data_IF_505622503350
#
_entry.id   IF_505622503350
#
_cell.length_a   1.000
_cell.length_b   1.000
_cell.length_c   1.000
_cell.angle_alpha   90.00
_cell.angle_beta   90.00
_cell.angle_gamma   90.00
#
_symmetry.space_group_name_H-M   'P 1'
#
loop_
_entity.id
_entity.type
_entity.pdbx_description
1 polymer ?
#
# COMPACT_ATOMS: atom_id res chain seq x y z
N UNK A 1 -34.15 11.83 13.29
CA UNK A 1 -32.93 11.23 12.03
C UNK A 1 -32.66 9.68 12.21
N UNK A 2 -32.41 8.99 13.28
CA UNK A 2 -31.93 7.35 13.31
C UNK A 2 -33.34 6.83 12.92
N UNK A 3 -34.57 7.14 13.75
CA UNK A 3 -35.95 6.22 13.04
C UNK A 3 -35.73 6.65 11.45
N UNK A 4 -36.06 7.91 11.13
CA UNK A 4 -36.38 8.02 9.22
C UNK A 4 -35.35 7.11 8.41
N UNK A 5 -33.79 6.98 9.11
CA UNK A 5 -32.84 6.10 8.38
C UNK A 5 -33.36 4.50 8.84
N UNK A 6 -33.41 3.98 9.88
CA UNK A 6 -34.11 2.31 9.92
C UNK A 6 -35.06 2.49 8.98
N UNK A 7 -35.83 3.33 8.67
CA UNK A 7 -37.19 3.10 7.89
C UNK A 7 -36.85 3.07 6.16
N UNK A 8 -35.88 3.88 5.78
CA UNK A 8 -35.50 4.22 4.27
C UNK A 8 -34.20 2.49 4.13
N UNK A 9 -33.91 2.24 5.53
CA UNK A 9 -33.07 1.17 5.02
C UNK A 9 -34.06 -0.08 4.88
N UNK A 10 -35.43 -0.26 5.53
CA UNK A 10 -36.24 -0.91 5.77
C UNK A 10 -37.02 -1.23 4.26
N UNK A 11 -37.51 -0.08 3.85
CA UNK A 11 -37.97 -0.05 2.59
C UNK A 11 -36.89 -0.13 1.63
N UNK A 12 -35.58 -0.17 1.37
CA UNK A 12 -34.94 -0.36 0.39
C UNK A 12 -34.77 -1.81 0.50
N UNK A 13 -34.89 -2.76 1.98
CA UNK A 13 -34.45 -4.08 1.98
C UNK A 13 -35.92 -4.64 1.61
N UNK A 14 -36.90 -4.34 1.66
CA UNK A 14 -38.77 -4.82 0.82
C UNK A 14 -38.67 -4.64 -0.73
N UNK A 15 -38.00 -3.48 -1.26
CA UNK A 15 -38.03 -3.56 -2.34
C UNK A 15 -37.03 -4.14 -3.04
N UNK A 16 -35.96 -4.94 -2.24
CA UNK A 16 -34.97 -5.20 -3.48
C UNK A 16 -34.65 -7.34 -2.56
N UNK A 17 -35.60 -7.50 -1.85
CA UNK A 17 -35.30 -8.94 -0.91
C UNK A 17 -34.12 -9.05 -1.00
N UNK A 18 -33.13 -8.44 -0.45
CA UNK A 18 -31.84 -8.32 0.00
C UNK A 18 -30.99 -8.14 1.63
N UNK A 19 -30.49 -8.22 2.01
CA UNK A 19 -29.90 -8.11 3.55
C UNK A 19 -29.25 -6.98 3.30
N UNK A 20 -28.97 -6.25 4.00
CA UNK A 20 -28.70 -4.43 3.72
C UNK A 20 -26.72 -4.79 3.83
N UNK A 21 -25.91 -5.81 3.89
CA UNK A 21 -24.62 -6.15 4.20
C UNK A 21 -24.69 -6.56 2.42
N UNK A 22 -25.88 -7.06 1.60
CA UNK A 22 -25.73 -7.62 0.70
C UNK A 22 -25.83 -6.06 -0.61
N UNK A 23 -26.34 -5.22 -0.10
CA UNK A 23 -26.74 -4.26 -0.68
C UNK A 23 -25.56 -3.41 -0.45
N UNK A 24 -25.04 -3.16 0.29
CA UNK A 24 -23.53 -2.63 0.30
C UNK A 24 -22.49 -3.46 -0.31
N UNK A 25 -22.43 -5.11 -0.01
CA UNK A 25 -21.75 -5.66 -1.32
C UNK A 25 -21.68 -5.48 -2.70
N UNK A 26 -23.27 -5.36 -3.26
CA UNK A 26 -23.33 -5.23 -4.43
C UNK A 26 -22.98 -3.58 -4.93
N UNK A 27 -23.26 -2.06 -4.25
CA UNK A 27 -22.49 -1.21 -4.26
C UNK A 27 -21.36 -1.15 -4.42
N UNK A 28 -21.01 -1.79 -3.26
CA UNK A 28 -18.91 -1.46 -3.24
C UNK A 28 -18.61 -2.22 -4.81
N UNK A 29 -18.99 -3.61 -5.04
CA UNK A 29 -18.50 -4.16 -6.45
C UNK A 29 -18.79 -3.08 -7.76
N UNK A 30 -19.86 -2.77 -8.23
CA UNK A 30 -20.27 -1.96 -8.83
C UNK A 30 -19.31 -0.34 -9.21
N UNK A 31 -19.12 0.35 -7.82
CA UNK A 31 -17.89 1.03 -7.49
C UNK A 31 -16.86 1.22 -8.07
N UNK A 32 -16.14 -0.52 -7.41
CA UNK A 32 -14.91 -0.46 -7.74
C UNK A 32 -14.83 -0.67 -9.14
N UNK A 33 -15.75 -0.74 -10.50
CA UNK A 33 -15.59 -1.77 -11.52
C UNK A 33 -15.86 -0.28 -12.10
N UNK A 34 -16.53 0.91 -12.05
CA UNK A 34 -16.86 2.17 -12.38
C UNK A 34 -15.29 3.05 -12.26
N UNK A 35 -14.65 2.86 -10.59
CA UNK A 35 -13.56 3.60 -10.67
C UNK A 35 -12.23 2.74 -11.59
N UNK A 36 -12.49 1.94 -11.68
CA UNK A 36 -11.40 1.11 -13.25
C UNK A 36 -11.72 1.25 -14.43
N UNK A 37 -12.76 1.36 -14.91
CA UNK A 37 -13.25 2.68 -16.03
C UNK A 37 -12.60 3.75 -16.30
N UNK A 38 -12.65 4.77 -15.21
CA UNK A 38 -12.91 6.00 -14.87
C UNK A 38 -11.38 5.92 -15.06
N UNK A 39 -10.29 5.11 -13.87
CA UNK A 39 -8.61 4.97 -14.33
C UNK A 39 -8.31 4.93 -15.60
N UNK A 40 -8.46 3.84 -16.16
CA UNK A 40 -8.15 3.20 -17.55
C UNK A 40 -8.33 4.40 -18.42
N UNK A 41 -9.69 5.42 -18.65
CA UNK A 41 -9.87 6.48 -19.07
C UNK A 41 -9.50 7.55 -19.10
N UNK A 42 -8.53 7.95 -17.54
CA UNK A 42 -7.53 8.75 -17.24
C UNK A 42 -6.12 8.41 -17.45
N UNK A 43 -5.26 7.11 -17.49
CA UNK A 43 -4.11 6.75 -18.18
C UNK A 43 -4.50 6.99 -19.39
N UNK A 44 -5.27 6.84 -20.56
CA UNK A 44 -5.28 6.58 -21.76
C UNK A 44 -5.43 8.04 -22.13
N UNK A 45 -6.01 9.49 -21.31
CA UNK A 45 -5.85 10.70 -22.04
C UNK A 45 -5.04 11.39 -21.01
N UNK A 46 -3.68 11.16 -20.02
CA UNK A 46 -2.38 11.42 -19.70
C UNK A 46 -2.98 13.23 -18.84
N UNK A 47 -4.54 12.87 -18.39
CA UNK A 47 -4.61 14.44 -17.62
C UNK A 47 -4.61 13.67 -15.93
N UNK A 48 -3.83 14.91 -15.52
CA UNK A 48 -3.70 15.16 -13.63
C UNK A 48 -4.93 15.01 -13.52
N UNK A 49 -5.64 14.19 -13.06
CA UNK A 49 -6.90 14.39 -12.50
C UNK A 49 -6.79 13.95 -11.14
N UNK A 50 -7.27 14.73 -10.07
CA UNK A 50 -7.96 14.91 -8.71
C UNK A 50 -9.27 14.57 -8.88
N UNK A 51 -9.84 13.42 -8.34
CA UNK A 51 -11.26 12.90 -8.51
C UNK A 51 -11.96 13.82 -7.23
N UNK A 52 -13.14 14.31 -7.62
CA UNK A 52 -12.72 15.78 -6.60
C UNK A 52 -14.36 14.85 -5.67
N UNK A 53 -14.71 14.68 -4.55
CA UNK A 53 -15.51 14.58 -3.21
C UNK A 53 -17.00 14.94 -4.02
N UNK A 54 -17.38 15.90 -4.86
CA UNK A 54 -18.39 15.98 -5.75
C UNK A 54 -19.03 14.57 -7.08
N UNK A 55 -17.50 14.32 -7.27
CA UNK A 55 -17.79 13.37 -8.66
C UNK A 55 -18.43 11.83 -8.52
N UNK A 56 -17.87 11.96 -7.01
CA UNK A 56 -18.42 10.55 -6.50
C UNK A 56 -19.52 10.72 -5.96
N UNK A 57 -19.77 11.56 -4.98
CA UNK A 57 -21.04 11.60 -4.72
C UNK A 57 -22.28 11.58 -5.61
N UNK A 58 -22.52 12.18 -6.53
CA UNK A 58 -22.75 12.62 -7.99
C UNK A 58 -22.97 10.76 -8.81
N UNK A 59 -21.91 9.90 -8.72
CA UNK A 59 -21.86 8.61 -9.22
C UNK A 59 -22.65 7.79 -8.13
N UNK A 60 -22.34 7.67 -6.86
CA UNK A 60 -23.51 7.11 -5.84
C UNK A 60 -25.25 7.31 -6.03
N UNK A 61 -25.57 8.65 -6.15
CA UNK A 61 -26.67 9.50 -6.46
C UNK A 61 -27.57 8.84 -7.79
N UNK A 62 -26.47 8.86 -9.03
CA UNK A 62 -26.88 8.55 -10.50
C UNK A 62 -27.11 7.13 -9.93
N UNK A 63 -26.34 5.81 -9.32
CA UNK A 63 -26.61 4.38 -9.52
C UNK A 63 -27.29 4.08 -8.33
N UNK A 64 -27.65 4.87 -7.36
CA UNK A 64 -28.95 4.76 -6.21
C UNK A 64 -30.24 5.11 -6.89
N UNK A 65 -30.55 6.38 -7.98
CA UNK A 65 -31.53 6.41 -8.57
C UNK A 65 -31.51 5.75 -9.60
N UNK A 66 -30.57 4.75 -10.86
CA UNK A 66 -31.05 3.75 -11.50
C UNK A 66 -31.24 2.21 -10.98
N UNK A 67 -30.57 2.37 -9.59
CA UNK A 67 -30.81 0.78 -8.98
C UNK A 67 -31.97 0.49 -8.10
N UNK A 68 -32.95 1.58 -7.76
CA UNK A 68 -33.73 1.71 -6.36
C UNK A 68 -35.23 2.41 -7.58
N UNK A 69 -34.82 3.06 -8.54
CA UNK A 69 -35.63 2.77 -9.82
C UNK A 69 -36.35 4.38 -9.63
N UNK A 70 -36.90 4.93 -10.71
CA UNK A 70 -37.59 5.36 -11.66
C UNK A 70 -39.13 5.20 -11.40
N UNK A 71 -39.59 5.52 -9.89
CA UNK A 71 -41.02 5.77 -9.49
C UNK A 71 -41.35 7.72 -9.75
N UNK A 72 -41.99 7.82 -9.59
CA UNK A 72 -42.91 9.23 -9.42
C UNK A 72 -42.66 9.76 -8.39
N UNK A 73 -41.84 8.80 -7.25
CA UNK A 73 -41.81 9.82 -6.01
C UNK A 73 -40.33 9.52 -5.71
N UNK A 74 -39.73 10.72 -5.40
CA UNK A 74 -38.36 11.17 -4.88
C UNK A 74 -38.25 9.91 -3.45
N UNK A 75 -38.02 8.23 -3.55
CA UNK A 75 -37.23 8.11 -2.55
C UNK A 75 -35.84 9.20 -2.41
N UNK A 76 -36.58 10.61 -0.96
CA UNK A 76 -35.38 10.83 -0.42
C UNK A 76 -34.43 9.88 0.08
N UNK A 77 -33.40 9.68 -1.35
CA UNK A 77 -32.24 8.88 -0.50
C UNK A 77 -31.39 9.86 0.28
N UNK A 78 -31.73 9.63 1.73
CA UNK A 78 -30.57 10.28 2.69
C UNK A 78 -29.21 10.37 2.34
N UNK A 79 -28.95 11.89 2.27
CA UNK A 79 -27.55 12.22 1.81
C UNK A 79 -26.40 11.66 2.77
N UNK A 80 -27.38 11.63 3.67
CA UNK A 80 -26.17 11.25 4.66
C UNK A 80 -25.60 9.47 4.53
N UNK A 81 -27.29 8.80 4.27
CA UNK A 81 -26.85 7.74 3.84
C UNK A 81 -25.58 7.20 2.43
N UNK A 82 -25.96 8.04 1.76
CA UNK A 82 -24.64 7.76 0.83
C UNK A 82 -23.59 8.34 0.69
N UNK A 83 -23.47 9.27 2.14
CA UNK A 83 -22.33 9.73 2.38
C UNK A 83 -21.26 8.54 2.95
N UNK A 84 -22.53 8.03 4.04
CA UNK A 84 -22.06 6.89 4.61
C UNK A 84 -21.18 5.52 3.71
N UNK A 85 -22.11 5.53 2.61
CA UNK A 85 -21.39 4.07 2.39
C UNK A 85 -20.52 4.47 0.80
N UNK A 86 -20.44 5.72 0.88
CA UNK A 86 -19.25 6.54 0.05
C UNK A 86 -18.19 6.58 0.68
N UNK A 87 -18.35 6.82 2.30
CA UNK A 87 -17.40 6.97 2.98
C UNK A 87 -16.45 5.83 3.38
N UNK A 88 -17.56 4.56 3.89
CA UNK A 88 -16.87 3.16 4.11
C UNK A 88 -16.12 2.66 2.74
N UNK A 89 -16.69 2.74 1.34
CA UNK A 89 -16.18 2.46 0.01
C UNK A 89 -14.46 3.37 0.52
N UNK A 90 -14.57 4.72 -0.29
CA UNK A 90 -13.58 5.49 0.29
C UNK A 90 -12.49 4.87 0.88
N UNK A 91 -13.07 4.84 2.10
CA UNK A 91 -11.72 4.16 3.37
C UNK A 91 -10.96 2.88 2.41
N UNK A 92 -11.67 1.65 2.69
CA UNK A 92 -11.06 0.59 1.80
C UNK A 92 -10.55 0.81 0.62
N UNK A 93 -11.18 1.57 -0.47
CA UNK A 93 -10.37 1.80 -1.69
C UNK A 93 -9.28 3.01 -1.19
N UNK A 94 -9.08 3.56 -0.28
CA UNK A 94 -7.41 4.27 0.24
C UNK A 94 -7.10 2.83 0.83
N UNK A 95 -7.52 2.21 1.65
CA UNK A 95 -6.18 1.22 2.48
C UNK A 95 -6.07 -0.15 0.75
N UNK A 96 -6.96 -0.65 -0.09
CA UNK A 96 -6.96 -1.15 -1.09
C UNK A 96 -5.77 -0.31 -2.21
N UNK A 97 -5.86 1.13 -2.28
CA UNK A 97 -4.86 1.51 -3.01
C UNK A 97 -3.44 1.53 -2.44
N UNK A 98 -3.37 1.66 -1.16
CA UNK A 98 -2.06 1.53 -0.50
C UNK A 98 -1.64 0.30 -0.44
N UNK A 99 -2.51 -0.65 -0.25
CA UNK A 99 -2.32 -2.56 -0.39
C UNK A 99 -1.89 -2.26 -1.65
N UNK A 100 -1.99 -1.93 -2.69
CA UNK A 100 -1.88 -2.02 -4.16
C UNK A 100 -0.76 -1.08 -4.33
N UNK A 101 -0.38 0.19 -3.99
CA UNK A 101 0.90 0.69 -4.27
C UNK A 101 2.01 0.04 -3.37
N UNK A 102 2.10 -0.76 -2.12
CA UNK A 102 2.84 -1.59 -1.97
C UNK A 102 3.36 -3.09 -2.63
N UNK A 103 2.47 -3.98 -3.45
CA UNK A 103 1.78 -4.43 -4.13
C UNK A 103 3.00 -4.33 -5.54
N UNK A 104 2.12 -2.51 -6.08
CA UNK A 104 2.86 -2.42 -7.62
C UNK A 104 4.32 -1.83 -7.82
N UNK A 105 4.78 -1.34 -6.28
CA UNK A 105 6.17 -1.35 -5.72
C UNK A 105 6.92 -2.67 -6.15
N UNK A 106 6.25 -3.61 -5.49
CA UNK A 106 6.60 -5.05 -5.83
C UNK A 106 6.97 -5.86 -6.78
N UNK A 107 5.98 -5.26 -7.77
CA UNK A 107 5.80 -6.10 -8.92
C UNK A 107 6.39 -5.01 -10.51
N UNK A 108 6.94 -4.08 -10.07
CA UNK A 108 7.63 -3.18 -11.10
C UNK A 108 9.30 -2.75 -10.84
N UNK A 109 9.72 -4.24 -10.93
CA UNK A 109 11.57 -4.04 -11.29
C UNK A 109 11.82 -6.06 -11.58
N UNK A 110 11.84 -5.33 -13.22
CA UNK A 110 13.18 -6.20 -14.47
C UNK A 110 14.08 -5.60 -13.42
N UNK A 111 15.16 -6.84 -13.07
CA UNK A 111 16.62 -6.15 -12.18
C UNK A 111 16.00 -5.72 -10.79
N UNK A 112 16.13 -6.66 -9.81
CA UNK A 112 16.15 -5.84 -7.87
C UNK A 112 17.67 -4.98 -7.85
N UNK A 113 16.88 -4.35 -7.92
CA UNK A 113 17.87 -3.08 -7.30
C UNK A 113 17.32 -2.49 -6.03
N UNK A 114 18.20 -2.25 -5.04
CA UNK A 114 17.89 -1.39 -3.60
C UNK A 114 18.84 -0.24 -3.49
N UNK A 115 18.36 0.73 -2.94
CA UNK A 115 19.70 1.64 -2.68
C UNK A 115 20.76 0.88 -1.58
N UNK A 116 21.89 0.97 -2.13
CA UNK A 116 23.34 0.54 -1.25
C UNK A 116 23.07 1.31 0.06
N UNK A 117 22.98 0.51 1.23
CA UNK A 117 22.86 1.11 2.38
C UNK A 117 24.48 1.25 2.95
N UNK A 118 25.35 1.27 2.30
CA UNK A 118 26.68 1.62 2.41
C UNK A 118 26.64 3.30 1.81
N UNK A 119 26.67 3.42 1.02
CA UNK A 119 26.70 4.67 0.16
C UNK A 119 25.69 5.72 -0.20
N UNK A 120 24.00 4.44 -0.25
CA UNK A 120 23.16 5.48 0.17
C UNK A 120 22.63 6.12 -0.86
N UNK A 121 23.62 5.90 -2.00
CA UNK A 121 23.36 7.11 -3.18
C UNK A 121 23.36 6.18 -4.81
N UNK A 122 23.54 4.93 -4.47
CA UNK A 122 23.76 3.98 -5.98
C UNK A 122 23.50 2.67 -6.08
N UNK A 123 22.98 2.50 -6.27
CA UNK A 123 21.86 0.94 -6.76
C UNK A 123 22.84 -0.20 -6.06
N UNK A 124 22.98 -1.56 -4.92
CA UNK A 124 23.04 -2.22 -5.13
C UNK A 124 22.78 -3.52 -5.93
N UNK A 125 23.60 -4.25 -6.22
CA UNK A 125 22.66 -5.55 -6.93
C UNK A 125 23.16 -6.32 -6.59
N UNK A 126 22.09 -7.67 -6.62
CA UNK A 126 22.98 -9.52 -6.50
C UNK A 126 23.38 -10.29 -7.67
N UNK A 127 24.88 -10.38 -7.64
CA UNK A 127 25.26 -10.73 -9.14
C UNK A 127 25.30 -12.55 -8.52
N UNK A 128 25.49 -13.49 -10.15
CA UNK A 128 25.64 -14.53 -10.37
C UNK A 128 25.81 -15.67 -9.69
N UNK A 129 26.67 -15.05 -8.25
CA UNK A 129 27.59 -15.64 -7.31
C UNK A 129 26.99 -15.24 -6.09
N UNK A 130 26.05 -14.62 -5.70
CA UNK A 130 25.54 -14.09 -4.48
C UNK A 130 26.15 -13.15 -3.89
N UNK A 131 26.95 -12.84 -4.65
CA UNK A 131 27.64 -11.13 -3.45
C UNK A 131 26.41 -10.45 -3.84
N UNK A 132 25.87 -9.54 -2.82
CA UNK A 132 25.84 -8.18 -3.27
C UNK A 132 26.80 -7.44 -3.20
N UNK A 133 26.76 -6.15 -4.38
CA UNK A 133 27.81 -5.77 -4.95
C UNK A 133 27.26 -4.32 -4.66
N UNK A 134 27.97 -2.78 -5.17
CA UNK A 134 27.91 -1.84 -5.18
C UNK A 134 29.10 -0.90 -6.11
N UNK A 135 29.18 -0.42 -6.68
CA UNK A 135 30.16 0.69 -7.38
C UNK A 135 30.83 1.20 -6.15
N UNK A 136 30.65 1.42 -5.14
CA UNK A 136 31.07 2.21 -3.56
C UNK A 136 32.10 1.27 -3.40
N UNK A 137 32.51 -0.11 -3.79
CA UNK A 137 32.74 -0.93 -2.97
C UNK A 137 32.62 -1.84 -2.61
N UNK A 138 31.24 -2.00 -2.42
CA UNK A 138 30.36 -3.29 -1.55
C UNK A 138 30.60 -4.07 -2.09
N UNK A 139 30.99 -5.60 -1.84
CA UNK A 139 31.12 -6.90 -2.04
C UNK A 139 30.93 -7.43 -0.59
N UNK A 140 29.29 -8.08 -0.92
CA UNK A 140 29.02 -8.84 0.51
C UNK A 140 28.53 -10.20 -0.05
N UNK A 141 29.26 -11.37 0.87
CA UNK A 141 27.81 -12.68 0.04
C UNK A 141 26.78 -12.87 0.92
N UNK A 142 25.68 -12.54 0.06
CA UNK A 142 24.28 -13.18 1.04
C UNK A 142 24.22 -14.53 1.27
N UNK A 143 23.87 -15.04 2.44
CA UNK A 143 23.20 -16.32 2.42
C UNK A 143 22.38 -16.91 1.19
N UNK A 144 22.60 -17.98 0.83
CA UNK A 144 21.89 -18.37 -0.48
C UNK A 144 20.36 -18.53 -0.43
N UNK A 145 19.97 -18.57 0.32
CA UNK A 145 18.57 -18.28 0.28
C UNK A 145 17.87 -16.98 0.67
N UNK A 146 18.80 -16.33 0.91
CA UNK A 146 17.72 -14.81 1.21
C UNK A 146 18.30 -14.00 -0.05
N UNK A 147 17.14 -13.26 -0.60
CA UNK A 147 17.20 -12.50 -2.11
C UNK A 147 17.41 -11.45 -1.76
N UNK A 148 17.53 -10.16 -2.81
CA UNK A 148 17.50 -8.60 -2.51
C UNK A 148 16.75 -8.09 -1.89
N UNK A 149 14.86 -9.14 -2.00
CA UNK A 149 13.99 -8.54 -1.11
C UNK A 149 13.64 -8.97 0.23
N UNK A 150 14.40 -9.88 0.67
CA UNK A 150 14.75 -10.65 1.64
C UNK A 150 15.58 -9.42 2.78
N UNK A 151 16.74 -9.16 1.77
CA UNK A 151 17.39 -8.34 2.84
C UNK A 151 17.55 -6.65 2.95
N UNK A 152 16.58 -6.40 1.91
CA UNK A 152 15.96 -5.11 2.12
C UNK A 152 15.23 -5.02 3.22
N UNK A 153 13.99 -6.19 3.23
CA UNK A 153 13.01 -6.17 4.16
C UNK A 153 13.68 -6.53 5.53
N UNK A 154 14.43 -6.99 5.77
CA UNK A 154 15.75 -7.26 7.00
C UNK A 154 15.87 -5.55 7.39
N UNK A 155 16.49 -4.69 6.15
CA UNK A 155 17.05 -3.40 6.56
C UNK A 155 16.44 -2.76 7.03
N UNK A 156 14.99 -3.00 6.35
CA UNK A 156 13.74 -1.95 6.83
C UNK A 156 13.00 -2.24 8.13
N UNK A 157 13.16 -3.08 8.45
CA UNK A 157 12.76 -4.07 9.51
C UNK A 157 14.03 -3.42 10.92
N UNK A 158 15.03 -3.34 10.61
CA UNK A 158 16.35 -2.67 11.51
C UNK A 158 16.06 -1.48 11.76
N UNK A 159 16.15 -0.63 10.61
CA UNK A 159 15.51 1.06 10.65
C UNK A 159 14.52 1.27 11.72
N UNK A 160 13.66 0.55 11.03
CA UNK A 160 12.14 0.98 11.95
C UNK A 160 12.17 0.48 13.11
N UNK A 161 12.76 -0.24 14.05
CA UNK A 161 13.80 -0.57 15.27
C UNK A 161 14.37 0.42 15.96
N UNK A 162 14.89 0.87 15.23
CA UNK A 162 15.79 1.90 15.32
C UNK A 162 15.48 3.37 15.72
N UNK A 163 14.41 3.49 14.73
CA UNK A 163 13.23 4.60 14.48
C UNK A 163 12.50 5.21 15.86
N UNK A 164 11.99 4.15 16.47
CA UNK A 164 11.58 4.22 17.56
C UNK A 164 11.59 4.79 18.69
N UNK A 165 13.08 4.86 18.57
CA UNK A 165 14.40 5.53 19.76
C UNK A 165 15.29 6.63 19.40
N UNK A 166 15.03 6.63 18.18
CA UNK A 166 16.48 7.76 17.32
C UNK A 166 15.78 8.38 16.08
N UNK A 167 15.68 9.41 15.65
CA UNK A 167 15.60 9.79 14.35
C UNK A 167 16.67 10.35 13.62
N UNK A 168 18.04 9.84 14.35
CA UNK A 168 19.34 9.69 12.95
C UNK A 168 19.29 8.70 12.13
N UNK A 169 20.02 9.17 11.12
CA UNK A 169 20.06 7.90 10.04
C UNK A 169 21.09 7.08 10.67
N UNK A 170 21.16 5.23 11.04
CA UNK A 170 22.02 4.62 11.30
C UNK A 170 23.29 4.36 10.12
N UNK A 171 24.41 4.12 10.34
CA UNK A 171 25.26 3.81 9.54
C UNK A 171 25.26 2.03 9.23
N UNK A 172 25.49 1.98 7.89
CA UNK A 172 25.98 0.36 7.50
C UNK A 172 27.38 -0.17 6.99
N UNK A 173 27.91 -0.93 7.68
CA UNK A 173 29.49 -1.24 7.60
C UNK A 173 29.42 -2.81 7.17
N UNK A 174 30.48 -3.20 6.63
CA UNK A 174 31.36 -4.49 6.36
C UNK A 174 32.48 -4.54 7.08
N UNK A 175 32.59 -5.78 8.20
CA UNK A 175 33.60 -6.02 8.87
C UNK A 175 33.87 -7.27 8.93
N UNK A 176 35.03 -7.31 9.16
CA UNK A 176 35.29 -9.33 9.13
C UNK A 176 35.54 -9.19 10.78
N UNK A 177 35.33 -10.36 11.09
CA UNK A 177 35.38 -10.73 12.46
C UNK A 177 36.55 -11.87 13.00
N UNK A 178 36.46 -12.25 14.01
CA UNK A 178 38.22 -13.17 14.68
C UNK A 178 37.79 -14.15 13.96
N UNK A 179 36.73 -15.14 13.80
CA UNK A 179 36.40 -16.02 13.41
C UNK A 179 36.46 -16.37 12.01
N UNK A 180 37.06 -15.55 10.80
CA UNK A 180 37.19 -15.53 9.46
C UNK A 180 35.57 -15.63 8.63
N UNK A 181 34.68 -14.77 9.18
CA UNK A 181 33.37 -14.58 8.93
C UNK A 181 33.27 -12.54 8.53
N UNK A 182 32.56 -12.69 7.82
CA UNK A 182 32.09 -10.85 7.29
C UNK A 182 30.78 -10.96 7.89
N UNK A 183 30.74 -9.63 8.73
CA UNK A 183 29.16 -9.37 9.40
C UNK A 183 29.04 -7.64 8.16
N UNK A 184 27.59 -8.24 8.29
CA UNK A 184 26.71 -6.79 7.54
C UNK A 184 26.32 -6.27 9.05
N UNK A 185 26.69 -4.96 9.10
CA UNK A 185 26.18 -4.17 10.98
C UNK A 185 25.46 -2.68 10.45
N UNK A 186 24.47 -2.72 11.64
CA UNK A 186 23.86 -1.43 11.22
C UNK A 186 24.31 -0.73 12.79
N UNK A 187 24.99 0.48 12.57
CA UNK A 187 25.11 1.27 14.23
C UNK A 187 24.73 2.73 14.25
N UNK A 188 24.28 3.52 14.99
CA UNK A 188 23.89 4.80 15.22
C UNK A 188 24.59 5.22 16.03
N UNK A 189 25.69 6.00 16.19
CA UNK A 189 26.53 6.98 17.45
C UNK A 189 25.56 7.90 18.18
N UNK A 190 24.45 8.62 17.64
CA UNK A 190 23.83 9.54 18.48
C UNK A 190 23.07 8.55 19.60
N UNK A 191 22.17 7.46 19.47
CA UNK A 191 22.01 6.59 20.83
C UNK A 191 22.80 5.08 20.97
N UNK A 192 23.78 5.18 20.62
CA UNK A 192 24.51 3.74 20.50
C UNK A 192 23.89 2.54 20.10
N UNK A 193 23.02 2.22 19.74
CA UNK A 193 22.64 1.31 18.57
C UNK A 193 23.35 1.03 17.64
N UNK A 194 23.63 -0.68 17.74
CA UNK A 194 24.15 -1.36 17.18
C UNK A 194 23.63 -3.16 17.41
N UNK A 195 23.48 -2.84 15.94
CA UNK A 195 22.70 -4.68 15.18
C UNK A 195 23.99 -5.41 14.43
N UNK A 196 23.91 -6.42 14.22
CA UNK A 196 24.21 -7.49 13.28
C UNK A 196 23.23 -7.93 12.42
N UNK A 197 23.09 -7.30 11.09
CA UNK A 197 22.04 -7.68 10.39
C UNK A 197 22.47 -8.93 9.84
N UNK A 198 23.59 -9.11 9.46
CA UNK A 198 23.79 -10.90 8.86
C UNK A 198 25.83 -10.79 9.14
N UNK A 199 25.66 -12.21 9.28
CA UNK A 199 26.74 -13.02 8.95
C UNK A 199 27.02 -14.01 8.02
N UNK A 200 28.22 -14.00 7.56
CA UNK A 200 28.67 -15.17 6.80
C UNK A 200 30.18 -15.21 6.29
N UNK A 201 30.15 -16.78 6.24
CA UNK A 201 31.66 -16.68 6.12
C UNK A 201 32.74 -16.14 4.93
N UNK A 202 33.83 -16.17 5.41
CA UNK A 202 34.75 -15.17 4.31
C UNK A 202 35.01 -15.86 3.26
#
# INVERSE_FOLDING_TARGET
MESHRKTCFEQLRHKNACSIDELKFRLRKLYVQDLKVKREKILKDKRDIVISEEDDLDFFAKYCRNFFGSSEDPLDVDEDLLYQIWEEIRLEEIENAEANLVESLVSQCGSHEIVCPLCLKLPAQLDESHYLTCTCGLKFLLPSHIDLKDFEATLLTSNDIHSETCNATPVYEVRPTVENTLQFISSCESCLYFNTILETPV
#
